data_IF_482875904766
#
_entry.id   IF_482875904766
#
_cell.length_a   1.000
_cell.length_b   1.000
_cell.length_c   1.000
_cell.angle_alpha   90.00
_cell.angle_beta   90.00
_cell.angle_gamma   90.00
#
_symmetry.space_group_name_H-M   'P 1'
#
loop_
_entity.id
_entity.type
_entity.pdbx_description
1 polymer ?
#
# COMPACT_ATOMS: atom_id res chain seq x y z
N UNK A 1 -24.86 1.08 23.80
CA UNK A 1 -24.68 2.35 24.33
C UNK A 1 -23.15 2.19 23.51
N UNK A 2 -22.96 2.84 22.58
CA UNK A 2 -21.32 2.67 21.79
C UNK A 2 -20.51 3.12 22.47
N UNK A 3 -19.27 2.81 22.98
CA UNK A 3 -18.37 3.51 23.51
C UNK A 3 -17.43 3.13 22.24
N UNK A 4 -17.54 4.65 21.89
CA UNK A 4 -16.33 5.13 20.72
C UNK A 4 -15.07 5.61 21.45
N UNK A 5 -14.01 4.27 21.68
CA UNK A 5 -12.78 4.13 22.61
C UNK A 5 -11.89 4.34 21.17
N UNK A 6 -11.18 5.14 20.40
CA UNK A 6 -10.59 4.57 19.34
C UNK A 6 -9.50 3.43 20.06
N UNK A 7 -9.74 2.69 18.55
CA UNK A 7 -8.46 1.58 19.18
C UNK A 7 -6.85 1.98 19.22
N UNK A 8 -6.94 1.67 20.29
CA UNK A 8 -4.64 1.97 19.98
C UNK A 8 -4.37 0.63 19.80
N UNK A 9 -3.38 0.91 18.94
CA UNK A 9 -2.36 -0.05 18.74
C UNK A 9 -1.19 -0.25 19.11
N UNK A 10 -0.37 -0.92 19.63
CA UNK A 10 0.78 -1.83 20.10
C UNK A 10 2.00 -1.94 18.52
N UNK A 11 3.13 -1.55 18.23
CA UNK A 11 3.75 -1.51 16.80
C UNK A 11 5.03 -2.51 17.88
N UNK A 12 5.58 -3.38 17.18
CA UNK A 12 6.23 -4.74 17.89
C UNK A 12 7.05 -4.94 16.90
N UNK A 13 8.91 -4.17 16.65
CA UNK A 13 9.60 -4.33 15.94
C UNK A 13 10.46 -6.12 15.96
N UNK A 14 11.10 -5.93 14.74
CA UNK A 14 12.17 -6.93 14.64
C UNK A 14 13.08 -7.42 16.13
N UNK A 15 13.49 -5.99 16.27
CA UNK A 15 14.46 -5.81 17.52
C UNK A 15 13.71 -6.05 18.63
N UNK A 16 12.95 -5.76 18.98
CA UNK A 16 12.02 -5.55 20.42
C UNK A 16 12.45 -7.00 21.10
N UNK A 17 12.91 -6.95 22.53
CA UNK A 17 12.77 -7.35 23.39
C UNK A 17 11.74 -7.57 24.24
N UNK A 18 11.77 -8.48 25.36
CA UNK A 18 10.08 -8.51 26.20
C UNK A 18 10.39 -7.13 26.84
N UNK A 19 11.51 -6.25 27.81
CA UNK A 19 11.06 -5.32 27.98
C UNK A 19 10.44 -4.28 27.21
N UNK A 20 10.70 -3.92 25.97
CA UNK A 20 10.50 -2.93 25.09
C UNK A 20 9.29 -3.04 24.51
N UNK A 21 8.51 -4.20 24.58
CA UNK A 21 7.17 -4.67 24.21
C UNK A 21 6.28 -4.46 25.76
N UNK A 22 7.03 -4.47 26.51
CA UNK A 22 6.62 -4.40 27.82
C UNK A 22 6.20 -2.76 28.57
N UNK A 23 7.26 -1.77 27.89
CA UNK A 23 7.34 -0.65 27.47
C UNK A 23 6.24 0.25 26.57
N UNK A 24 6.20 -0.52 25.27
CA UNK A 24 5.05 0.05 24.74
C UNK A 24 3.67 -0.16 24.85
N UNK A 25 3.40 -1.48 25.68
CA UNK A 25 2.23 -1.75 26.10
C UNK A 25 1.81 -0.87 27.30
N UNK A 26 2.76 -0.55 28.21
CA UNK A 26 2.13 -0.30 29.38
C UNK A 26 1.38 1.26 29.51
N UNK A 27 1.65 1.93 28.56
CA UNK A 27 1.08 3.19 28.76
C UNK A 27 -0.07 3.48 27.60
N UNK A 28 -0.22 2.35 27.34
CA UNK A 28 -2.02 2.06 26.28
C UNK A 28 -2.55 1.25 26.70
N UNK A 29 -2.27 0.20 27.75
CA UNK A 29 -3.23 -1.04 28.33
C UNK A 29 -3.94 -0.45 29.37
N UNK A 30 -4.67 -0.79 30.18
CA UNK A 30 -5.33 -1.28 31.52
C UNK A 30 -4.02 -1.98 32.39
N UNK A 31 -4.37 -1.04 33.80
CA UNK A 31 -3.29 -1.50 34.81
C UNK A 31 -3.39 -3.48 34.81
N UNK A 32 -4.75 -3.67 34.65
CA UNK A 32 -5.40 -5.14 34.56
C UNK A 32 -4.93 -5.81 33.41
N UNK A 33 -5.13 -5.12 32.65
CA UNK A 33 -4.76 -5.68 30.86
C UNK A 33 -3.13 -6.08 30.82
N UNK A 34 -2.36 -4.97 31.29
CA UNK A 34 -0.53 -5.40 31.38
C UNK A 34 -0.29 -6.41 32.36
N UNK A 35 -0.63 -6.75 33.40
CA UNK A 35 -0.88 -7.66 34.08
C UNK A 35 -0.64 -8.95 33.77
N UNK A 36 -2.38 -9.14 33.27
CA UNK A 36 -2.89 -10.16 32.49
C UNK A 36 -1.63 -10.53 31.32
N UNK A 37 -0.94 -9.68 30.55
CA UNK A 37 0.00 -9.68 29.15
C UNK A 37 1.37 -10.42 30.11
N UNK A 38 1.44 -9.75 31.18
CA UNK A 38 2.96 -10.14 31.67
C UNK A 38 2.75 -11.64 32.31
N UNK A 39 1.56 -12.10 32.83
CA UNK A 39 1.25 -13.55 33.33
C UNK A 39 1.21 -14.32 31.90
N UNK A 40 0.89 -13.80 31.54
CA UNK A 40 0.58 -15.45 29.87
C UNK A 40 2.07 -14.96 28.92
N UNK A 41 2.29 -13.79 28.57
CA UNK A 41 3.72 -13.65 28.09
C UNK A 41 5.06 -14.68 29.16
N UNK A 42 5.21 -14.53 30.45
CA UNK A 42 6.00 -15.73 30.95
C UNK A 42 5.41 -17.14 30.70
N UNK A 43 4.23 -17.76 31.06
CA UNK A 43 3.73 -18.90 31.22
C UNK A 43 3.82 -19.48 29.37
N UNK A 44 3.84 -18.52 28.31
CA UNK A 44 3.80 -19.20 27.03
C UNK A 44 5.17 -18.75 26.75
N UNK A 45 6.22 -18.25 27.34
CA UNK A 45 7.43 -18.40 27.11
C UNK A 45 8.00 -17.12 25.76
N UNK A 46 7.24 -16.22 26.03
CA UNK A 46 6.85 -15.48 24.59
C UNK A 46 8.17 -14.69 24.56
N UNK A 47 9.16 -14.54 25.62
CA UNK A 47 10.37 -13.71 25.82
C UNK A 47 11.63 -14.48 24.54
N UNK A 48 10.93 -15.46 24.02
CA UNK A 48 11.75 -16.14 22.75
C UNK A 48 11.25 -16.30 22.01
N UNK A 49 9.85 -15.90 21.29
CA UNK A 49 9.71 -15.81 20.04
C UNK A 49 8.66 -14.92 19.64
N UNK A 50 9.24 -13.69 20.17
CA UNK A 50 8.27 -12.13 19.78
C UNK A 50 8.56 -12.22 18.64
N UNK A 51 7.05 -11.39 18.32
CA UNK A 51 6.46 -11.52 16.48
C UNK A 51 6.31 -10.47 15.98
N UNK A 52 6.74 -9.95 15.43
CA UNK A 52 7.11 -8.35 14.88
C UNK A 52 5.98 -8.17 14.29
N UNK A 53 4.67 -6.48 14.47
CA UNK A 53 3.45 -6.69 13.85
C UNK A 53 2.70 -5.54 14.49
N UNK A 54 1.43 -4.77 14.02
CA UNK A 54 0.58 -4.21 14.57
C UNK A 54 -0.50 -4.98 15.24
N UNK A 55 -0.66 -5.23 16.55
CA UNK A 55 -2.12 -5.48 17.58
C UNK A 55 -2.65 -4.30 18.17
N UNK A 56 -3.73 -4.54 17.98
CA UNK A 56 -4.65 -3.93 18.40
C UNK A 56 -5.22 -4.57 20.16
N UNK A 57 -4.77 -3.08 20.84
CA UNK A 57 -5.02 -3.65 22.12
C UNK A 57 -6.57 -2.24 23.12
N UNK A 58 -7.18 -2.97 23.57
CA UNK A 58 -8.32 -2.37 24.37
C UNK A 58 -9.93 -2.87 23.35
N UNK A 59 -9.84 -3.41 22.12
CA UNK A 59 -11.02 -3.52 21.50
C UNK A 59 -11.60 -4.78 21.98
N UNK A 60 -10.77 -5.70 22.15
CA UNK A 60 -11.16 -7.24 23.27
C UNK A 60 -10.64 -7.30 24.76
N UNK A 61 -11.68 -8.29 25.12
CA UNK A 61 -11.04 -8.25 26.28
C UNK A 61 -9.85 -8.57 27.07
N UNK A 62 -8.90 -8.21 28.00
CA UNK A 62 -7.47 -8.35 28.29
C UNK A 62 -6.55 -9.72 27.82
N UNK A 63 -7.68 -10.65 28.42
CA UNK A 63 -6.56 -12.03 28.02
C UNK A 63 -6.69 -12.12 26.46
N UNK A 64 -8.02 -12.00 25.47
CA UNK A 64 -7.76 -11.80 24.35
C UNK A 64 -7.07 -11.13 23.65
N UNK A 65 -6.85 -10.02 23.84
CA UNK A 65 -5.54 -9.28 23.59
C UNK A 65 -4.56 -9.29 23.35
N UNK A 66 -3.92 -9.83 24.83
CA UNK A 66 -2.65 -10.90 25.79
C UNK A 66 -2.56 -12.23 24.70
N UNK A 67 -3.72 -12.51 23.44
CA UNK A 67 -3.18 -14.15 23.21
C UNK A 67 -2.93 -13.86 21.89
N UNK A 68 -3.74 -12.54 21.23
CA UNK A 68 -3.56 -12.03 20.04
C UNK A 68 -2.31 -11.55 19.39
N UNK A 69 -1.30 -10.83 20.84
CA UNK A 69 -0.31 -10.43 20.46
C UNK A 69 0.74 -11.65 20.63
N UNK A 70 0.78 -12.10 21.47
CA UNK A 70 1.42 -13.59 22.06
C UNK A 70 1.56 -14.79 20.45
N UNK A 71 0.43 -14.95 19.90
CA UNK A 71 0.19 -15.48 19.13
C UNK A 71 0.38 -14.91 17.43
N UNK A 72 0.61 -13.67 17.58
CA UNK A 72 1.19 -12.66 16.34
C UNK A 72 -0.10 -12.49 15.48
N UNK A 73 -1.32 -12.61 16.08
CA UNK A 73 -2.62 -12.21 14.83
C UNK A 73 -2.61 -10.63 14.97
N UNK A 74 -2.27 -10.42 13.81
CA UNK A 74 -1.73 -8.63 14.07
C UNK A 74 -3.21 -8.46 13.20
N UNK A 75 -3.45 -6.78 13.44
CA UNK A 75 -4.52 -6.05 12.90
C UNK A 75 -3.97 -5.33 11.56
N UNK A 76 -4.77 -5.50 10.36
CA UNK A 76 -4.24 -5.12 9.15
C UNK A 76 -4.60 -3.39 9.12
N UNK A 77 -3.06 -2.95 8.21
CA UNK A 77 -3.88 -1.39 8.31
C UNK A 77 -4.00 -1.65 6.54
N UNK A 78 -4.68 -0.60 6.08
CA UNK A 78 -5.50 0.18 5.53
C UNK A 78 -4.70 0.95 4.72
N UNK A 79 -4.04 0.60 3.47
CA UNK A 79 -3.52 1.17 2.61
C UNK A 79 -4.31 1.78 1.53
N UNK A 80 -4.85 3.04 1.27
CA UNK A 80 -5.52 3.79 0.11
C UNK A 80 -4.40 4.22 -0.49
N UNK A 81 -4.04 3.69 -2.30
CA UNK A 81 -3.66 4.01 -3.15
C UNK A 81 -4.46 5.41 -4.09
N UNK A 82 -4.28 6.39 -4.47
CA UNK A 82 -4.70 7.38 -4.56
C UNK A 82 -4.39 7.20 -6.51
N UNK A 83 -4.44 8.16 -7.44
CA UNK A 83 -3.90 8.26 -8.49
C UNK A 83 -2.48 8.46 -8.16
N UNK A 84 -1.97 7.88 -8.59
CA UNK A 84 0.09 8.08 -8.18
C UNK A 84 0.34 8.88 -9.26
N UNK A 85 1.01 10.01 -8.95
CA UNK A 85 1.34 11.21 -10.21
C UNK A 85 2.78 10.60 -9.83
N UNK A 86 3.83 10.46 -8.76
CA UNK A 86 4.86 10.62 -8.61
C UNK A 86 5.10 8.92 -7.73
N UNK A 87 6.62 8.22 -8.10
CA UNK A 87 6.79 7.39 -7.25
C UNK A 87 6.98 7.57 -5.90
N UNK A 88 8.07 8.94 -5.46
CA UNK A 88 7.84 9.47 -4.42
C UNK A 88 6.83 9.61 -3.91
N UNK A 89 5.88 10.75 -4.23
CA UNK A 89 4.59 10.48 -2.99
C UNK A 89 3.79 9.44 -2.77
N UNK A 90 4.06 8.24 -3.78
CA UNK A 90 3.59 6.78 -3.16
C UNK A 90 4.03 6.09 -2.14
N UNK A 91 6.02 6.39 -2.27
CA UNK A 91 6.37 5.72 -1.52
C UNK A 91 6.61 6.42 0.27
N UNK A 92 6.47 7.54 0.19
CA UNK A 92 5.95 8.67 1.34
C UNK A 92 4.63 8.13 2.26
N UNK A 93 3.65 8.05 1.28
CA UNK A 93 2.48 7.66 1.53
C UNK A 93 2.37 5.76 2.46
N UNK A 94 2.88 5.29 1.56
CA UNK A 94 2.91 3.62 1.93
C UNK A 94 3.91 3.67 3.49
N UNK A 95 5.26 4.30 3.54
CA UNK A 95 6.28 4.17 3.97
C UNK A 95 5.65 4.50 5.54
N UNK A 96 4.88 5.90 6.11
CA UNK A 96 4.36 6.30 6.93
C UNK A 96 3.50 5.20 7.47
N UNK A 97 3.18 4.09 6.80
CA UNK A 97 2.11 3.30 7.19
C UNK A 97 2.71 1.46 7.57
N UNK A 98 3.52 1.39 6.93
CA UNK A 98 4.17 0.33 6.72
C UNK A 98 5.77 0.04 7.64
N UNK A 99 6.33 -0.65 7.98
CA UNK A 99 7.47 -0.53 8.73
C UNK A 99 8.91 -0.70 7.81
N UNK A 100 8.82 -1.01 6.79
CA UNK A 100 10.08 -0.27 5.26
C UNK A 100 10.16 1.04 5.64
N UNK A 101 11.19 1.74 5.13
CA UNK A 101 11.59 3.00 4.61
C UNK A 101 11.42 3.07 3.19
N UNK A 102 10.88 4.35 3.41
CA UNK A 102 10.54 5.27 2.11
C UNK A 102 11.88 5.02 0.96
N UNK A 103 12.96 5.14 1.88
CA UNK A 103 14.80 4.95 0.62
C UNK A 103 14.22 3.87 -0.19
N UNK A 104 14.14 2.54 0.87
CA UNK A 104 14.40 1.37 1.15
C UNK A 104 13.19 1.00 -0.28
N UNK A 105 11.88 1.30 -0.35
CA UNK A 105 10.54 1.59 -1.51
C UNK A 105 11.26 2.07 -2.48
N UNK A 106 11.81 3.43 -2.57
CA UNK A 106 12.00 4.14 -3.73
C UNK A 106 13.46 3.22 -4.42
N UNK A 107 14.37 3.07 -3.42
CA UNK A 107 15.26 2.07 -4.24
C UNK A 107 14.87 0.95 -5.10
N UNK A 108 13.69 -0.03 -4.83
CA UNK A 108 13.01 -0.37 -5.58
C UNK A 108 12.44 -0.17 -6.41
N UNK A 109 11.48 0.54 -6.56
CA UNK A 109 10.94 1.23 -8.21
C UNK A 109 11.59 1.97 -8.99
N UNK A 110 13.16 2.01 -8.43
CA UNK A 110 13.71 3.16 -9.02
C UNK A 110 14.98 2.00 -10.46
N UNK A 111 14.94 0.93 -9.24
CA UNK A 111 15.96 0.06 -9.85
C UNK A 111 15.33 -1.07 -10.69
N UNK A 112 16.09 -0.74 -12.55
CA UNK A 112 15.48 -1.71 -13.78
C UNK A 112 15.32 -2.79 -13.19
N UNK A 113 15.93 -4.12 -12.44
CA UNK A 113 15.85 -5.05 -12.57
C UNK A 113 14.36 -5.48 -11.97
N UNK A 114 14.19 -4.64 -10.76
CA UNK A 114 12.92 -4.57 -10.25
C UNK A 114 11.64 -4.41 -11.15
N UNK A 115 11.42 -3.45 -12.27
CA UNK A 115 10.92 -3.02 -12.57
C UNK A 115 10.21 -3.84 -13.39
N UNK A 116 11.60 -4.62 -14.13
CA UNK A 116 11.33 -5.78 -15.07
C UNK A 116 10.76 -7.18 -14.79
N UNK A 117 11.01 -7.36 -13.31
CA UNK A 117 10.12 -8.46 -12.95
C UNK A 117 8.95 -8.48 -12.85
N UNK A 118 8.31 -7.58 -12.38
CA UNK A 118 6.83 -6.91 -12.89
C UNK A 118 6.35 -6.68 -14.00
N UNK A 119 7.23 -6.48 -15.46
CA UNK A 119 6.68 -6.39 -16.48
C UNK A 119 6.65 -4.32 -16.84
N UNK A 120 7.24 -3.79 -16.05
CA UNK A 120 7.27 -2.79 -16.33
C UNK A 120 9.25 -1.97 -16.29
N UNK A 121 9.15 -0.45 -16.95
CA UNK A 121 10.44 0.38 -16.83
C UNK A 121 10.47 1.43 -15.04
N UNK A 122 11.71 1.87 -14.81
CA UNK A 122 10.86 2.60 -13.89
C UNK A 122 10.08 3.84 -14.28
N UNK A 123 10.13 4.71 -15.49
CA UNK A 123 8.77 5.58 -16.06
C UNK A 123 7.69 4.89 -15.94
N UNK A 124 7.35 3.75 -16.60
CA UNK A 124 6.09 2.74 -16.47
C UNK A 124 5.26 2.52 -15.44
N UNK A 125 6.56 2.16 -14.25
CA UNK A 125 5.94 1.50 -12.68
C UNK A 125 4.85 2.18 -12.10
N UNK A 126 4.62 3.43 -11.94
CA UNK A 126 3.43 3.93 -11.10
C UNK A 126 1.84 3.36 -11.60
N UNK A 127 2.20 3.08 -12.99
CA UNK A 127 0.53 2.05 -13.57
C UNK A 127 0.45 0.64 -13.11
N UNK A 128 1.49 0.10 -12.40
CA UNK A 128 1.53 -0.67 -11.88
C UNK A 128 0.15 -0.50 -10.50
N UNK A 129 0.33 0.64 -9.95
CA UNK A 129 -0.28 0.47 -8.55
C UNK A 129 -2.15 1.04 -9.02
N UNK A 130 -2.60 0.20 -8.72
CA UNK A 130 -4.35 0.59 -9.30
C UNK A 130 -4.81 1.49 -7.70
N UNK A 131 -5.45 2.63 -8.03
CA UNK A 131 -5.86 3.34 -7.33
C UNK A 131 -7.30 2.19 -6.23
N UNK A 132 -6.96 1.82 -5.24
CA UNK A 132 -7.85 0.91 -4.86
C UNK A 132 -7.54 0.95 -2.51
N UNK A 133 -8.24 0.72 -1.46
CA UNK A 133 -7.96 0.75 -0.38
C UNK A 133 -7.60 -0.85 -0.56
N UNK A 134 -6.36 -0.96 -0.01
CA UNK A 134 -5.46 -2.31 -0.03
C UNK A 134 -5.22 -2.92 1.88
N UNK A 135 -5.70 -3.87 2.10
CA UNK A 135 -4.91 -4.63 3.47
C UNK A 135 -3.67 -5.01 3.68
N UNK A 136 -2.92 -4.74 4.22
CA UNK A 136 -1.51 -5.01 4.39
C UNK A 136 -1.23 -5.21 5.79
N UNK A 137 -0.31 -6.21 6.62
CA UNK A 137 0.30 -5.98 7.77
C UNK A 137 1.16 -5.18 7.64
N UNK A 138 1.50 -4.76 9.03
CA UNK A 138 2.72 -3.48 9.39
C UNK A 138 4.18 -4.09 8.77
N UNK A 139 4.21 -4.82 9.30
CA UNK A 139 5.87 -5.60 8.91
C UNK A 139 6.30 -6.33 7.19
N UNK A 140 4.95 -6.03 6.33
CA UNK A 140 5.12 -6.38 5.26
C UNK A 140 5.84 -6.03 4.38
N UNK A 141 6.88 -7.01 4.38
CA UNK A 141 8.64 -6.25 2.92
C UNK A 141 8.20 -5.61 2.17
N UNK A 142 9.15 -4.88 1.87
CA UNK A 142 8.97 -4.16 -0.05
C UNK A 142 8.35 -4.73 -1.19
N UNK A 143 8.80 -6.40 -0.75
CA UNK A 143 8.95 -7.25 -2.05
C UNK A 143 7.37 -7.84 -2.27
N UNK A 144 7.01 -8.14 -1.16
CA UNK A 144 6.07 -9.07 -0.45
C UNK A 144 4.86 -7.36 -1.26
N UNK A 145 4.88 -6.18 -0.32
CA UNK A 145 3.90 -5.46 -1.12
C UNK A 145 4.18 -5.11 -2.71
N UNK A 146 5.29 -5.51 -3.30
CA UNK A 146 5.06 -5.30 -4.15
C UNK A 146 4.82 -6.35 -5.39
N UNK A 147 4.73 -7.43 -4.83
CA UNK A 147 4.31 -8.75 -5.57
C UNK A 147 2.55 -8.94 -5.43
N UNK A 148 2.15 -7.81 -4.18
CA UNK A 148 0.50 -7.69 -4.22
C UNK A 148 0.17 -7.14 -4.63
N UNK A 149 0.64 -5.70 -5.18
CA UNK A 149 0.33 -4.47 -6.09
C UNK A 149 0.54 -5.63 -7.45
N UNK A 150 1.22 -6.10 -7.63
CA UNK A 150 1.22 -6.49 -9.45
C UNK A 150 -0.09 -7.49 -9.31
N UNK A 151 -0.05 -8.82 -8.19
CA UNK A 151 -1.46 -9.18 -8.35
C UNK A 151 -2.76 -8.38 -8.47
N UNK A 152 -3.23 -7.57 -7.98
CA UNK A 152 -3.86 -6.54 -7.92
C UNK A 152 -3.56 -5.88 -9.47
N UNK A 153 -3.19 -5.53 -9.76
CA UNK A 153 -2.95 -4.94 -11.16
C UNK A 153 -2.83 -6.30 -12.39
N UNK A 154 -3.04 -7.42 -12.01
CA UNK A 154 -3.25 -8.34 -12.84
C UNK A 154 -4.80 -8.73 -12.96
N UNK A 155 -4.88 -8.66 -12.10
CA UNK A 155 -6.38 -8.99 -11.79
C UNK A 155 -7.22 -7.72 -12.20
N UNK A 156 -6.95 -6.18 -11.97
CA UNK A 156 -7.26 -5.16 -12.76
C UNK A 156 -7.97 -5.44 -14.58
N UNK A 157 -6.62 -5.84 -15.00
CA UNK A 157 -6.52 -5.72 -16.09
C UNK A 157 -6.65 -7.43 -16.43
N UNK A 158 -7.60 -7.35 -16.46
CA UNK A 158 -8.54 -8.70 -17.20
C UNK A 158 -8.56 -8.86 -18.61
N UNK A 159 -9.01 -9.34 -19.26
CA UNK A 159 -9.10 -9.96 -20.59
C UNK A 159 -10.24 -8.99 -21.52
N UNK A 160 -11.32 -8.89 -20.71
CA UNK A 160 -12.51 -8.06 -21.47
C UNK A 160 -11.12 -6.19 -21.46
N UNK A 161 -10.66 -6.37 -20.43
CA UNK A 161 -9.82 -4.65 -20.30
C UNK A 161 -9.15 -4.59 -21.14
N UNK A 162 -8.27 -5.39 -21.08
CA UNK A 162 -6.71 -5.68 -22.45
C UNK A 162 -7.56 -5.54 -23.47
N UNK A 163 -8.47 -6.26 -24.09
CA UNK A 163 -9.36 -6.18 -25.41
C UNK A 163 -9.41 -4.69 -26.16
N UNK A 164 -10.62 -3.89 -24.97
CA UNK A 164 -10.75 -2.92 -24.57
C UNK A 164 -9.28 -1.57 -25.17
N UNK A 165 -8.16 -2.22 -24.15
CA UNK A 165 -7.42 -1.31 -24.99
C UNK A 165 -6.86 -1.27 -25.64
N UNK A 166 -6.27 -2.75 -26.39
CA UNK A 166 -5.99 -2.49 -27.41
C UNK A 166 -6.72 -2.46 -29.02
N UNK A 167 -8.17 -2.23 -28.64
CA UNK A 167 -8.99 -2.13 -29.87
C UNK A 167 -8.84 -0.51 -29.72
N UNK A 168 -8.39 0.21 -28.51
CA UNK A 168 -8.52 1.78 -28.58
C UNK A 168 -7.31 1.98 -28.86
N UNK A 169 -6.17 1.44 -29.10
CA UNK A 169 -4.88 1.44 -29.74
C UNK A 169 -4.09 1.80 -28.70
N UNK A 170 -4.29 1.67 -27.49
CA UNK A 170 -3.40 1.66 -26.10
C UNK A 170 -2.86 0.65 -25.53
N UNK A 171 -1.82 1.02 -24.49
CA UNK A 171 -1.14 0.00 -23.95
C UNK A 171 -2.06 0.14 -22.42
N UNK A 172 -1.90 -1.00 -22.01
CA UNK A 172 -2.37 -0.51 -19.96
C UNK A 172 -1.37 0.46 -19.44
N UNK A 173 -0.12 0.43 -19.90
CA UNK A 173 0.34 1.98 -19.01
C UNK A 173 -0.42 3.38 -19.45
N UNK A 174 -0.74 3.10 -20.92
CA UNK A 174 -0.65 4.22 -21.65
C UNK A 174 -2.72 5.05 -20.93
N UNK A 175 -2.97 3.68 -20.75
CA UNK A 175 -4.24 4.14 -20.27
C UNK A 175 -4.45 4.46 -18.39
N UNK A 176 -3.76 4.32 -17.97
CA UNK A 176 -3.62 4.31 -16.87
C UNK A 176 -3.27 6.04 -16.68
N UNK A 177 -2.27 5.92 -17.12
CA UNK A 177 -1.51 7.74 -17.45
C UNK A 177 -2.81 8.81 -18.09
N UNK A 178 -3.40 8.20 -18.77
CA UNK A 178 -4.50 9.08 -19.87
C UNK A 178 -5.58 9.04 -18.11
N UNK A 179 -5.81 8.24 -17.69
CA UNK A 179 -7.02 8.28 -16.57
C UNK A 179 -6.42 9.01 -15.52
N UNK A 180 -5.04 9.19 -15.05
CA UNK A 180 -4.50 9.91 -13.82
C UNK A 180 -4.36 11.19 -14.12
N UNK A 181 -4.53 11.50 -15.89
CA UNK A 181 -4.44 13.25 -15.97
C UNK A 181 -6.13 13.42 -15.99
N UNK A 182 -6.99 12.83 -16.12
CA UNK A 182 -8.36 13.11 -16.42
C UNK A 182 -8.53 13.29 -15.32
N UNK A 183 -8.56 12.66 -14.10
CA UNK A 183 -9.05 12.09 -12.52
C UNK A 183 -8.07 13.83 -11.99
N UNK A 184 -6.77 14.34 -12.40
CA UNK A 184 -6.71 15.98 -11.98
C UNK A 184 -7.20 17.01 -12.65
N UNK A 185 -7.87 16.40 -13.81
CA UNK A 185 -8.69 18.14 -14.44
C UNK A 185 -10.51 17.70 -13.97
N UNK A 186 -10.90 16.68 -13.32
CA UNK A 186 -11.88 16.67 -13.25
C UNK A 186 -12.75 15.46 -12.09
N UNK A 187 -13.22 16.04 -11.25
CA UNK A 187 -13.83 15.15 -10.19
C UNK A 187 -15.39 14.24 -10.53
N UNK A 188 -16.04 15.31 -11.91
CA UNK A 188 -16.86 14.82 -12.39
C UNK A 188 -17.08 13.46 -13.78
N UNK A 189 -17.83 12.84 -12.95
CA UNK A 189 -17.84 11.51 -13.51
C UNK A 189 -18.22 11.62 -14.99
N UNK A 190 -18.93 12.91 -15.44
CA UNK A 190 -19.74 12.97 -16.26
C UNK A 190 -18.89 13.94 -17.54
N UNK A 191 -17.97 14.22 -16.86
CA UNK A 191 -17.09 15.06 -18.18
C UNK A 191 -16.36 14.33 -18.62
N UNK A 192 -15.79 13.50 -17.83
CA UNK A 192 -14.35 12.25 -17.65
C UNK A 192 -13.94 11.66 -19.35
N UNK A 193 -15.44 11.39 -19.80
CA UNK A 193 -14.87 11.11 -21.46
C UNK A 193 -14.66 12.22 -22.08
N UNK A 194 -15.36 13.24 -22.01
CA UNK A 194 -14.93 14.68 -23.05
C UNK A 194 -13.74 15.07 -22.64
N UNK A 195 -13.01 15.32 -21.09
CA UNK A 195 -11.95 15.48 -21.26
C UNK A 195 -10.80 14.36 -22.03
N UNK A 196 -10.79 13.23 -21.33
CA UNK A 196 -10.33 11.84 -22.19
C UNK A 196 -10.06 12.03 -23.37
N UNK A 197 -11.32 12.20 -24.63
CA UNK A 197 -11.60 12.30 -25.65
C UNK A 197 -10.52 13.39 -26.30
N UNK A 198 -10.74 14.49 -25.27
CA UNK A 198 -9.89 15.83 -25.83
C UNK A 198 -8.08 15.69 -25.71
N UNK A 199 -7.48 14.82 -24.73
CA UNK A 199 -6.27 14.22 -24.73
C UNK A 199 -5.72 13.24 -26.03
N UNK A 200 -7.17 12.07 -25.89
CA UNK A 200 -6.91 11.34 -27.29
C UNK A 200 -6.18 11.99 -28.70
N UNK A 201 -7.23 13.14 -28.90
CA UNK A 201 -7.39 13.72 -29.98
C UNK A 201 -5.82 14.40 -30.24
N UNK A 202 -5.59 15.42 -29.06
CA UNK A 202 -3.98 15.55 -29.14
C UNK A 202 -3.02 15.12 -29.50
N UNK A 203 -2.73 13.88 -28.85
CA UNK A 203 -2.22 13.15 -28.94
C UNK A 203 -1.59 12.49 -30.44
N UNK A 204 -2.61 12.22 -30.81
CA UNK A 204 -2.96 11.77 -32.30
C UNK A 204 -2.53 13.16 -32.82
N UNK A 205 -2.58 14.13 -32.73
CA UNK A 205 -1.88 15.79 -33.77
C UNK A 205 -0.63 15.22 -33.71
N UNK A 206 0.12 14.92 -32.53
CA UNK A 206 1.00 15.18 -32.22
C UNK A 206 2.03 13.76 -32.99
N UNK A 207 1.29 12.94 -33.26
CA UNK A 207 2.16 11.65 -33.66
C UNK A 207 1.87 12.10 -35.40
N UNK A 208 0.57 12.50 -36.06
CA UNK A 208 0.64 12.86 -37.53
C UNK A 208 1.08 14.11 -37.77
N UNK A 209 1.99 15.26 -37.15
CA UNK A 209 2.81 16.13 -37.54
C UNK A 209 4.23 15.94 -38.10
N UNK A 210 4.24 15.52 -39.40
CA UNK A 210 5.80 15.00 -39.88
C UNK A 210 6.54 16.21 -39.22
N UNK A 211 7.59 16.17 -39.19
CA UNK A 211 9.24 16.98 -38.60
C UNK A 211 9.53 17.40 -39.71
N UNK A 212 8.79 18.92 -39.76
CA UNK A 212 9.34 19.71 -41.30
C UNK A 212 10.17 20.21 -40.53
N UNK A 213 11.63 19.35 -40.99
CA UNK A 213 13.08 19.83 -41.26
C UNK A 213 12.90 21.12 -41.79
N UNK A 214 13.17 22.35 -41.34
CA UNK A 214 13.34 23.65 -42.35
C UNK A 214 15.34 23.08 -42.41
N UNK A 215 15.10 22.94 -43.71
CA UNK A 215 16.57 22.94 -44.51
C UNK A 215 17.19 24.84 -44.17
#
# INVERSE_FOLDING_TARGET
>A
MSRTGKEKYVLIDENDNIDSVYAKLQPISTPQGFWVFKQLAGIMGYSNHIRPGRFTVGSSGSLQTSRHIINGLQAPVKITIRSVRTIEDLATDVSEKLMFSRSELLSRLKSKETCKKYGFTPETIPAMFIPNTYDFYWNTSVDKFLDKMSEENKKFWNFERKEKAKQAGFTESEIVTLASIVDEETDNEAEMPKIAGMYINLSLIHISEPTRRRG
#
